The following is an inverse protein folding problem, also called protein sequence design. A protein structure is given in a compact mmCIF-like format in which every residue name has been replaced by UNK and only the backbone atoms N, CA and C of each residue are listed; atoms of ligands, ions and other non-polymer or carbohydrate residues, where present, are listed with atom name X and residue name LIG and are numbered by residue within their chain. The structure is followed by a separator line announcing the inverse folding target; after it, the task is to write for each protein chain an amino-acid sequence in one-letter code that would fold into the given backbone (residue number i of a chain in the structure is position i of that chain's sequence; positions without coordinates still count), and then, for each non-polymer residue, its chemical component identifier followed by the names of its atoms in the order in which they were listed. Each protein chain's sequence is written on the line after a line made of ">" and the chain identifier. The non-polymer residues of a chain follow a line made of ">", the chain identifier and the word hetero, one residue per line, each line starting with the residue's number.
data_IF_040735419590
#
_entry.id   IF_040735419590
#
_cell.length_a   1.000
_cell.length_b   1.000
_cell.length_c   1.000
_cell.angle_alpha   90.00
_cell.angle_beta   90.00
_cell.angle_gamma   90.00
#
_symmetry.space_group_name_H-M   'P 1'
#
loop_
_entity.id
_entity.type
_entity.pdbx_description
1 polymer ?
#
# COMPACT_ATOMS: atom_id res chain seq x y z
N UNK A 1 37.86 -20.92 -7.60
CA UNK A 1 37.81 -20.25 -9.10
C UNK A 1 36.45 -20.95 -9.96
N UNK A 2 35.59 -20.49 -10.85
CA UNK A 2 33.97 -20.27 -11.09
C UNK A 2 33.12 -19.98 -10.25
N UNK A 3 32.72 -18.24 -10.37
CA UNK A 3 31.96 -18.30 -11.44
C UNK A 3 30.35 -18.94 -12.28
N UNK A 4 29.59 -18.41 -11.86
CA UNK A 4 28.09 -18.14 -12.63
C UNK A 4 27.34 -18.30 -11.58
N UNK A 5 26.35 -16.99 -11.74
CA UNK A 5 25.49 -16.27 -12.54
C UNK A 5 23.90 -16.96 -12.43
N UNK A 6 22.91 -16.10 -11.75
CA UNK A 6 21.54 -15.80 -12.51
C UNK A 6 21.06 -15.08 -11.22
N UNK A 7 20.77 -13.64 -12.63
CA UNK A 7 19.87 -12.57 -12.39
C UNK A 7 18.73 -13.32 -12.65
N UNK A 8 17.54 -13.18 -11.44
CA UNK A 8 16.41 -12.50 -12.25
C UNK A 8 15.96 -11.46 -11.58
N UNK A 9 16.17 -10.35 -12.06
CA UNK A 9 14.79 -9.37 -12.11
C UNK A 9 13.48 -9.91 -12.90
N UNK A 10 12.22 -9.51 -11.81
CA UNK A 10 11.18 -9.86 -12.15
C UNK A 10 10.48 -8.69 -12.42
N UNK A 11 10.99 -8.42 -13.87
CA UNK A 11 10.51 -7.84 -14.97
C UNK A 11 8.66 -7.74 -14.68
N UNK A 12 8.29 -6.00 -14.95
CA UNK A 12 7.06 -5.69 -14.84
C UNK A 12 6.18 -6.15 -16.12
N UNK A 13 5.68 -6.95 -16.42
CA UNK A 13 5.09 -7.40 -17.34
C UNK A 13 3.79 -6.79 -17.77
N UNK A 14 3.23 -5.49 -18.09
CA UNK A 14 2.13 -5.31 -18.73
C UNK A 14 2.22 -4.60 -20.40
N UNK A 15 2.18 -5.47 -20.37
CA UNK A 15 2.19 -4.65 -22.05
C UNK A 15 1.46 -5.85 -23.05
N UNK A 16 0.38 -5.93 -22.98
CA UNK A 16 -0.67 -6.61 -24.00
C UNK A 16 -1.84 -5.95 -24.08
N UNK A 17 -2.00 -4.60 -24.37
CA UNK A 17 -2.92 -3.96 -25.46
C UNK A 17 -2.78 -2.91 -25.71
N UNK A 18 -1.88 -2.43 -26.70
CA UNK A 18 -1.78 -1.21 -27.14
C UNK A 18 -1.55 -1.48 -28.90
N UNK A 19 -2.25 -2.18 -29.21
CA UNK A 19 -1.98 -2.07 -30.94
C UNK A 19 -3.32 -1.26 -31.43
N UNK A 20 -3.31 -0.42 -31.21
CA UNK A 20 -4.86 0.19 -31.80
C UNK A 20 -4.58 1.55 -30.92
N UNK A 21 -3.81 2.69 -30.89
CA UNK A 21 -3.69 3.94 -31.56
C UNK A 21 -2.65 4.55 -32.01
N UNK A 22 -2.74 5.20 -33.32
CA UNK A 22 -1.72 5.87 -34.37
C UNK A 22 -1.08 6.80 -33.45
N UNK A 23 0.24 6.91 -33.79
CA UNK A 23 1.38 8.24 -33.85
C UNK A 23 1.30 9.46 -33.31
N UNK A 24 1.90 9.19 -31.73
CA UNK A 24 2.32 10.36 -31.32
C UNK A 24 3.66 10.35 -30.70
N UNK A 25 4.85 10.57 -31.55
CA UNK A 25 5.86 10.87 -30.80
C UNK A 25 6.21 12.09 -31.29
N UNK A 26 6.95 13.17 -30.71
CA UNK A 26 7.52 14.38 -30.82
C UNK A 26 8.58 14.45 -31.28
N UNK A 27 9.05 15.24 -32.44
CA UNK A 27 10.47 15.22 -32.47
C UNK A 27 11.40 15.60 -31.84
N UNK A 28 12.70 14.52 -31.88
CA UNK A 28 13.83 15.27 -30.89
C UNK A 28 14.17 17.01 -31.51
N UNK A 29 14.39 17.87 -30.71
CA UNK A 29 15.35 19.29 -30.78
C UNK A 29 14.45 20.00 -30.73
N UNK A 30 14.23 20.83 -29.54
CA UNK A 30 14.61 22.29 -29.17
C UNK A 30 14.84 22.53 -27.69
N UNK A 31 16.05 23.39 -27.50
CA UNK A 31 15.92 23.66 -26.49
C UNK A 31 15.57 24.47 -25.94
N UNK A 32 14.91 24.26 -24.62
CA UNK A 32 14.72 25.40 -23.75
C UNK A 32 15.07 25.94 -22.68
N UNK A 33 15.52 27.13 -22.53
CA UNK A 33 16.04 27.77 -21.60
C UNK A 33 15.57 27.73 -20.07
N UNK A 34 16.77 27.52 -19.72
CA UNK A 34 16.73 26.98 -18.00
C UNK A 34 16.19 28.52 -17.24
N UNK A 35 14.69 28.41 -17.52
CA UNK A 35 14.14 29.74 -16.33
C UNK A 35 14.08 28.62 -14.63
N UNK A 36 14.71 29.27 -13.43
CA UNK A 36 14.19 29.14 -12.53
C UNK A 36 13.31 28.14 -11.79
N UNK A 37 13.81 27.35 -11.18
CA UNK A 37 12.77 26.51 -10.50
C UNK A 37 11.92 27.34 -9.17
N UNK A 38 10.93 27.97 -9.45
CA UNK A 38 10.14 28.47 -8.38
C UNK A 38 8.72 28.25 -8.85
N UNK A 39 7.76 27.46 -8.29
CA UNK A 39 6.42 27.22 -8.60
C UNK A 39 5.90 26.24 -9.12
N UNK A 40 5.88 24.91 -8.28
CA UNK A 40 5.17 23.74 -9.05
C UNK A 40 4.37 23.69 -7.78
N UNK A 41 3.67 24.52 -7.24
CA UNK A 41 2.63 24.81 -6.06
C UNK A 41 1.21 24.99 -6.71
N UNK A 42 1.16 25.02 -7.72
CA UNK A 42 0.05 25.04 -8.21
C UNK A 42 -0.73 24.26 -9.74
N UNK A 43 -0.77 22.68 -9.25
CA UNK A 43 -1.57 21.64 -9.81
C UNK A 43 -2.30 20.49 -8.87
N UNK A 44 -2.82 21.20 -7.65
CA UNK A 44 -3.74 20.93 -7.13
C UNK A 44 -5.20 21.48 -7.02
N UNK A 45 -5.70 20.95 -7.90
CA UNK A 45 -7.02 21.50 -8.13
C UNK A 45 -7.55 22.00 -6.70
N UNK A 46 -8.32 22.78 -6.31
CA UNK A 46 -8.73 23.49 -5.38
C UNK A 46 -10.29 22.72 -5.08
N UNK A 47 -10.45 21.35 -4.49
CA UNK A 47 -11.48 20.83 -3.57
C UNK A 47 -10.84 20.59 -2.75
N UNK A 48 -11.66 21.04 -1.31
CA UNK A 48 -11.47 21.06 0.03
C UNK A 48 -11.69 19.71 0.32
N UNK A 49 -10.52 18.80 0.43
CA UNK A 49 -10.84 17.11 1.03
C UNK A 49 -11.39 17.58 1.87
N UNK A 50 -12.70 17.39 2.08
CA UNK A 50 -13.53 17.25 3.52
C UNK A 50 -12.76 16.01 3.98
N UNK A 51 -12.35 16.63 5.16
CA UNK A 51 -12.26 15.44 6.27
C UNK A 51 -13.28 15.16 6.07
N UNK A 52 -13.16 13.44 6.00
CA UNK A 52 -14.36 12.80 6.37
C UNK A 52 -13.91 11.67 7.41
N UNK A 53 -15.24 10.98 8.12
CA UNK A 53 -14.73 10.42 9.35
C UNK A 53 -13.46 9.29 9.02
N UNK A 54 -13.52 8.44 7.91
CA UNK A 54 -11.94 7.46 7.65
C UNK A 54 -11.29 8.29 7.82
N UNK A 55 -10.47 10.08 7.55
CA UNK A 55 -9.91 10.90 7.45
C UNK A 55 -9.46 10.97 8.96
N UNK A 56 -10.22 11.23 9.80
CA UNK A 56 -9.96 11.74 11.25
C UNK A 56 -10.19 10.18 11.83
N UNK A 57 -10.51 9.22 11.61
CA UNK A 57 -10.26 8.27 12.10
C UNK A 57 -8.81 7.41 12.06
N UNK A 58 -8.11 7.80 10.66
CA UNK A 58 -6.68 7.29 10.16
C UNK A 58 -5.70 8.36 11.05
N UNK A 59 -6.73 9.21 11.07
CA UNK A 59 -5.43 10.79 11.87
C UNK A 59 -4.86 9.43 13.44
N UNK A 60 -5.81 9.13 14.57
CA UNK A 60 -6.03 8.48 15.40
C UNK A 60 -5.40 6.98 15.56
N UNK A 61 -5.87 6.37 14.03
CA UNK A 61 -4.65 5.39 13.96
C UNK A 61 -3.42 5.37 13.99
N UNK A 62 -3.14 6.63 12.98
CA UNK A 62 -1.92 6.58 12.86
C UNK A 62 -1.20 6.89 13.98
N UNK A 63 -1.23 7.94 14.64
CA UNK A 63 -0.66 8.58 16.01
C UNK A 63 -0.43 7.40 17.21
N UNK A 64 -1.16 6.22 17.49
CA UNK A 64 -1.04 5.36 18.34
C UNK A 64 -0.37 4.42 17.56
N UNK A 65 -0.13 3.94 15.87
CA UNK A 65 0.30 3.01 15.68
C UNK A 65 1.73 2.96 14.98
N UNK A 66 2.14 4.85 15.06
CA UNK A 66 3.53 4.98 14.73
C UNK A 66 4.47 5.26 15.65
N UNK A 67 4.68 4.66 16.88
CA UNK A 67 6.01 3.88 17.69
C UNK A 67 6.01 2.52 16.86
N UNK A 68 4.70 1.46 17.03
CA UNK A 68 5.11 0.08 16.08
C UNK A 68 5.44 0.23 14.95
N UNK A 69 5.19 1.06 14.26
CA UNK A 69 5.98 0.90 12.50
C UNK A 69 7.30 1.31 12.78
N UNK A 70 7.81 2.28 13.63
CA UNK A 70 9.60 2.67 13.43
C UNK A 70 9.89 1.75 14.13
N UNK A 71 9.09 0.45 14.65
CA UNK A 71 9.86 -0.43 15.31
C UNK A 71 10.30 -2.15 14.38
N UNK A 72 9.45 -2.04 13.53
CA UNK A 72 9.68 -2.90 12.16
C UNK A 72 10.85 -2.18 11.24
N UNK A 73 11.49 -3.48 11.34
CA UNK A 73 12.92 -3.50 10.01
C UNK A 73 12.27 -3.94 9.40
N UNK A 74 11.81 -2.90 8.20
CA UNK A 74 11.13 -2.52 6.64
C UNK A 74 12.26 -3.21 5.70
N UNK A 75 13.72 -3.85 6.20
CA UNK A 75 14.55 -3.79 5.39
C UNK A 75 14.87 -5.36 5.65
N UNK A 76 14.20 -5.75 6.76
CA UNK A 76 14.68 -7.77 6.89
C UNK A 76 13.76 -8.21 5.55
N UNK A 77 14.58 -9.14 5.29
CA UNK A 77 14.35 -10.63 4.05
C UNK A 77 12.91 -11.01 4.53
N UNK A 78 13.27 -11.30 5.55
CA UNK A 78 11.58 -12.22 5.62
C UNK A 78 10.17 -11.61 4.74
N UNK A 79 10.26 -10.64 4.54
CA UNK A 79 9.33 -10.23 3.59
C UNK A 79 9.13 -10.48 2.62
N UNK A 80 10.49 -11.05 1.99
CA UNK A 80 10.88 -12.07 0.26
C UNK A 80 10.36 -12.77 0.40
N UNK A 81 10.12 -13.57 1.64
CA UNK A 81 9.82 -14.90 1.62
C UNK A 81 8.11 -15.69 1.38
N UNK A 82 8.29 -16.08 0.32
CA UNK A 82 7.18 -16.93 -0.84
C UNK A 82 6.57 -17.37 0.65
N UNK A 83 4.65 -18.08 0.98
CA UNK A 83 3.98 -19.09 1.45
C UNK A 83 4.57 -20.51 1.08
N UNK A 84 4.90 -20.79 2.21
CA UNK A 84 5.32 -22.60 1.94
C UNK A 84 3.96 -23.14 1.57
N UNK A 85 2.67 -22.26 1.42
CA UNK A 85 1.83 -22.95 0.59
C UNK A 85 1.73 -23.07 -0.86
N UNK A 86 0.74 -24.36 -1.29
CA UNK A 86 0.91 -24.77 -3.17
C UNK A 86 0.44 -23.47 -3.53
N UNK A 87 1.55 -23.15 -5.00
CA UNK A 87 1.52 -22.19 -5.73
C UNK A 87 -0.10 -22.21 -6.53
N UNK A 88 -0.94 -22.54 -6.54
CA UNK A 88 -2.36 -23.10 -6.71
C UNK A 88 -3.12 -22.37 -5.61
N UNK A 89 -2.85 -22.42 -4.70
CA UNK A 89 -3.78 -21.91 -3.32
C UNK A 89 -3.40 -20.50 -3.17
N UNK A 90 -1.74 -20.46 -3.59
CA UNK A 90 -1.50 -18.52 -3.54
C UNK A 90 -2.26 -18.25 -4.65
N UNK A 91 -2.72 -18.90 -5.72
CA UNK A 91 -3.02 -18.11 -6.89
C UNK A 91 -4.50 -18.09 -6.70
N UNK A 92 -4.85 -18.38 -5.83
CA UNK A 92 -6.71 -18.49 -5.37
C UNK A 92 -6.76 -17.55 -4.45
N UNK A 93 -5.71 -17.21 -3.78
CA UNK A 93 -6.01 -15.95 -2.56
C UNK A 93 -5.82 -14.47 -3.51
N UNK A 94 -4.40 -14.70 -4.38
CA UNK A 94 -4.40 -13.55 -5.15
C UNK A 94 -6.11 -13.17 -6.24
N UNK A 95 -6.47 -14.19 -6.72
CA UNK A 95 -7.64 -13.95 -7.41
C UNK A 95 -8.82 -12.77 -6.68
N UNK A 96 -8.96 -13.59 -5.17
CA UNK A 96 -9.55 -12.78 -4.32
C UNK A 96 -8.98 -11.25 -4.32
N UNK A 97 -7.93 -10.87 -4.04
CA UNK A 97 -7.17 -9.55 -4.44
C UNK A 97 -7.85 -8.63 -5.74
N UNK A 98 -7.72 -9.66 -6.67
CA UNK A 98 -7.93 -8.90 -8.31
C UNK A 98 -9.30 -8.94 -8.21
N UNK A 99 -10.26 -9.53 -7.55
CA UNK A 99 -11.37 -9.49 -7.92
C UNK A 99 -12.03 -8.23 -6.76
N UNK A 100 -11.03 -7.97 -5.93
CA UNK A 100 -11.78 -7.13 -4.86
C UNK A 100 -10.99 -5.41 -5.45
N UNK A 101 -10.09 -5.27 -5.95
CA UNK A 101 -9.30 -4.61 -6.70
C UNK A 101 -10.16 -3.91 -7.74
N UNK A 102 -10.69 -4.83 -8.41
CA UNK A 102 -11.40 -4.63 -9.64
C UNK A 102 -12.84 -3.99 -8.97
N UNK A 103 -13.05 -3.98 -7.99
CA UNK A 103 -14.73 -3.40 -7.85
C UNK A 103 -14.61 -2.53 -6.59
N UNK A 104 -13.11 -1.41 -6.77
CA UNK A 104 -13.09 -0.20 -5.82
C UNK A 104 -13.19 0.48 -6.73
N UNK A 105 -13.21 1.96 -6.12
CA UNK A 105 -13.88 3.27 -6.82
C UNK A 105 -12.02 3.62 -7.03
N UNK A 106 -12.06 3.60 -8.29
CA UNK A 106 -10.60 3.86 -9.33
C UNK A 106 -10.44 5.15 -8.99
N UNK A 107 -11.10 6.20 -8.35
CA UNK A 107 -10.10 7.13 -7.97
C UNK A 107 -9.91 7.36 -6.27
N UNK A 108 -10.28 6.34 -5.80
CA UNK A 108 -9.58 5.65 -4.69
C UNK A 108 -8.45 5.12 -4.68
N UNK A 109 -8.51 4.20 -5.46
CA UNK A 109 -7.17 3.52 -5.91
C UNK A 109 -6.15 4.17 -6.71
N UNK A 110 -6.99 5.71 -7.27
CA UNK A 110 -5.69 6.73 -7.84
C UNK A 110 -5.04 7.30 -6.48
N UNK A 111 -5.84 7.50 -5.81
CA UNK A 111 -5.50 8.33 -4.29
C UNK A 111 -4.49 7.12 -3.46
N UNK A 112 -4.68 6.32 -3.38
CA UNK A 112 -4.13 5.32 -2.62
C UNK A 112 -2.94 5.43 -3.31
N UNK A 113 -2.65 4.64 -4.54
CA UNK A 113 -1.07 5.34 -5.45
C UNK A 113 -0.24 5.88 -4.97
N UNK A 114 -1.16 7.41 -5.07
CA UNK A 114 -0.39 8.40 -5.42
C UNK A 114 0.39 8.46 -3.71
N UNK A 115 -0.64 8.21 -2.50
CA UNK A 115 -0.34 8.38 -0.87
C UNK A 115 0.94 7.37 -0.90
N UNK A 116 1.29 5.78 -1.47
CA UNK A 116 2.41 5.31 -1.58
C UNK A 116 3.48 5.94 -1.98
N UNK A 117 2.93 6.47 -3.34
CA UNK A 117 3.99 7.17 -4.16
C UNK A 117 5.01 8.27 -2.82
N UNK A 118 3.88 9.08 -2.77
CA UNK A 118 4.65 10.21 -1.70
C UNK A 118 5.50 9.39 -0.70
N UNK A 119 5.01 8.86 0.43
CA UNK A 119 5.51 8.11 1.17
C UNK A 119 7.02 7.76 1.08
N UNK A 120 7.56 6.59 0.00
CA UNK A 120 8.30 6.53 -0.56
C UNK A 120 9.69 7.12 -0.97
N UNK A 121 8.86 8.69 -1.17
CA UNK A 121 9.67 9.64 -1.59
C UNK A 121 10.40 10.78 -0.46
N UNK A 122 9.90 9.76 0.93
CA UNK A 122 9.83 10.42 1.93
C UNK A 122 10.47 9.42 3.33
N UNK A 123 10.62 8.22 2.56
CA UNK A 123 11.39 7.41 3.66
C UNK A 123 12.82 7.87 4.46
N UNK A 124 12.93 7.05 5.48
CA UNK A 124 14.12 7.42 6.02
C UNK A 124 15.38 6.32 5.83
N UNK A 125 16.32 6.34 6.81
CA UNK A 125 17.41 5.50 6.50
C UNK A 125 16.81 3.81 6.41
N UNK A 126 15.71 4.09 7.71
CA UNK A 126 15.30 2.30 7.81
C UNK A 126 14.11 1.87 6.88
N UNK A 127 13.85 2.95 6.04
CA UNK A 127 12.22 2.58 5.46
C UNK A 127 11.48 3.16 5.77
N UNK A 128 11.35 3.81 6.52
CA UNK A 128 10.09 4.41 7.59
C UNK A 128 9.74 5.93 6.93
N UNK A 129 8.45 6.02 7.04
CA UNK A 129 8.34 6.97 6.12
C UNK A 129 7.11 8.23 7.22
N UNK A 130 7.41 9.65 6.91
CA UNK A 130 6.54 10.49 7.84
C UNK A 130 5.32 10.03 8.56
N UNK A 131 5.40 10.39 9.56
CA UNK A 131 3.82 10.29 10.36
C UNK A 131 2.58 10.85 9.57
N UNK A 132 2.98 12.11 8.67
CA UNK A 132 1.95 12.35 7.76
C UNK A 132 1.47 11.56 6.94
N UNK A 133 2.69 11.26 5.99
CA UNK A 133 2.69 10.38 4.72
C UNK A 133 1.92 9.62 5.33
N UNK A 134 2.07 8.66 6.08
CA UNK A 134 1.69 7.48 7.02
C UNK A 134 0.41 7.66 6.74
N UNK A 135 -0.09 9.05 7.97
CA UNK A 135 -1.62 9.43 7.96
C UNK A 135 -2.55 8.85 6.44
N UNK A 136 -2.06 10.11 5.35
CA UNK A 136 -2.11 10.15 4.12
C UNK A 136 -2.33 8.40 3.72
N UNK A 137 -1.52 7.44 3.93
CA UNK A 137 -1.70 5.93 3.31
C UNK A 137 -2.44 5.00 4.26
N UNK A 138 -2.93 5.56 5.43
CA UNK A 138 -3.93 4.65 6.46
C UNK A 138 -5.04 5.20 5.59
N UNK A 139 -5.51 6.73 6.06
CA UNK A 139 -6.65 7.23 5.03
C UNK A 139 -7.29 6.87 3.73
N UNK A 140 -6.65 6.47 2.81
CA UNK A 140 -6.58 5.93 1.14
C UNK A 140 -6.92 4.57 1.25
N UNK A 141 -6.03 3.84 2.19
CA UNK A 141 -6.67 2.59 2.25
C UNK A 141 -7.38 2.54 2.66
N UNK A 142 -8.20 3.04 3.80
CA UNK A 142 -9.44 3.30 4.33
C UNK A 142 -10.57 3.22 3.16
N UNK A 143 -10.56 4.25 2.36
CA UNK A 143 -11.75 5.03 1.49
C UNK A 143 -11.11 3.69 0.52
N UNK A 144 -10.18 3.24 0.34
CA UNK A 144 -10.27 2.01 -0.73
C UNK A 144 -10.92 0.58 -0.37
N UNK A 145 -10.92 0.63 0.87
CA UNK A 145 -11.28 -0.80 1.71
C UNK A 145 -13.42 0.05 1.66
N UNK A 146 -13.90 0.61 1.70
CA UNK A 146 -14.94 1.00 1.74
C UNK A 146 -16.13 1.61 0.80
N UNK A 147 -14.90 2.00 -0.24
CA UNK A 147 -15.38 1.51 -1.58
C UNK A 147 -15.38 0.09 -2.11
N UNK A 148 -15.53 -1.10 -1.73
CA UNK A 148 -16.37 -1.88 -1.94
C UNK A 148 -17.51 -2.65 -0.92
N UNK A 149 -17.76 -3.70 -1.15
CA UNK A 149 -18.63 -4.75 -0.20
C UNK A 149 -17.95 -5.11 0.88
N UNK A 150 -18.10 -5.43 1.87
CA UNK A 150 -17.30 -5.83 3.15
C UNK A 150 -17.28 -7.34 2.64
N UNK A 151 -17.63 -8.03 1.92
CA UNK A 151 -17.65 -9.70 1.77
C UNK A 151 -16.43 -9.20 0.63
N UNK A 152 -16.36 -8.66 -0.02
CA UNK A 152 -15.01 -8.55 -0.63
C UNK A 152 -13.71 -8.62 0.08
N UNK A 153 -13.46 -7.74 1.20
CA UNK A 153 -12.60 -7.54 2.03
C UNK A 153 -12.41 -9.07 2.54
N UNK A 154 -13.32 -9.31 3.29
CA UNK A 154 -13.96 -10.48 4.06
C UNK A 154 -13.59 -11.91 2.88
N UNK A 155 -13.66 -12.06 1.94
CA UNK A 155 -12.97 -12.97 0.97
C UNK A 155 -11.24 -12.70 0.78
N UNK A 156 -10.46 -11.65 0.69
CA UNK A 156 -9.44 -11.78 0.94
C UNK A 156 -8.69 -12.17 2.02
N UNK A 157 -9.17 -11.94 3.12
CA UNK A 157 -9.10 -12.38 4.13
C UNK A 157 -9.05 -13.75 4.77
N UNK A 158 -10.07 -14.11 4.19
CA UNK A 158 -10.33 -15.53 4.49
C UNK A 158 -9.51 -16.42 3.75
N UNK A 159 -9.07 -15.89 2.02
CA UNK A 159 -8.43 -16.53 1.42
C UNK A 159 -6.69 -17.00 2.36
N UNK A 160 -6.20 -15.94 2.80
CA UNK A 160 -5.08 -15.34 3.33
C UNK A 160 -5.06 -16.41 4.78
N UNK A 161 -6.17 -16.59 5.21
CA UNK A 161 -6.48 -16.98 6.65
C UNK A 161 -5.93 -18.45 6.63
N UNK A 162 -6.05 -19.21 5.60
CA UNK A 162 -6.01 -20.46 5.29
C UNK A 162 -4.59 -21.00 5.24
N UNK A 163 -3.78 -20.11 4.86
CA UNK A 163 -2.17 -19.98 4.94
C UNK A 163 -1.79 -20.30 5.58
N UNK A 164 -1.21 -21.76 6.41
CA UNK A 164 -0.58 -21.88 7.31
C UNK A 164 0.97 -21.23 6.78
N UNK A 165 1.20 -20.49 7.84
CA UNK A 165 2.41 -19.56 7.83
C UNK A 165 3.51 -20.16 8.48
N UNK A 166 3.17 -21.23 9.39
CA UNK A 166 3.43 -21.76 10.44
C UNK A 166 2.80 -21.36 11.84
N UNK A 167 2.76 -22.22 12.76
CA UNK A 167 2.13 -21.50 14.17
C UNK A 167 3.02 -20.21 14.96
N UNK A 168 4.21 -20.11 14.56
CA UNK A 168 4.87 -19.20 14.99
C UNK A 168 5.27 -17.69 14.31
N UNK A 169 4.36 -17.61 13.35
CA UNK A 169 4.84 -16.23 12.89
C UNK A 169 4.07 -15.17 13.53
N UNK A 170 3.07 -14.96 14.42
CA UNK A 170 2.69 -14.17 14.58
C UNK A 170 4.03 -13.86 15.79
N UNK A 171 4.01 -14.80 16.82
CA UNK A 171 5.02 -15.05 18.05
C UNK A 171 6.49 -14.10 17.31
N UNK A 172 6.68 -14.78 16.50
CA UNK A 172 7.82 -14.51 15.66
C UNK A 172 7.66 -12.99 15.03
N UNK A 173 6.92 -12.43 14.45
CA UNK A 173 6.55 -10.96 14.21
C UNK A 173 6.45 -10.14 15.42
N UNK A 174 6.02 -10.76 16.72
CA UNK A 174 6.02 -9.73 18.41
C UNK A 174 7.45 -9.40 18.50
N UNK A 175 8.18 -10.83 18.49
CA UNK A 175 9.49 -10.50 19.45
C UNK A 175 10.15 -9.52 18.42
N UNK A 176 9.99 -9.21 17.69
CA UNK A 176 10.98 -8.35 16.92
C UNK A 176 10.45 -6.39 17.07
N UNK A 177 9.57 -6.31 17.73
CA UNK A 177 8.85 -4.74 17.99
C UNK A 177 8.51 -5.30 20.21
N UNK A 178 8.39 -4.46 19.90
CA UNK A 178 7.78 -3.77 21.67
C UNK A 178 6.40 -4.20 21.42
N UNK A 179 6.03 -5.02 22.37
CA UNK A 179 4.60 -5.69 22.46
C UNK A 179 3.57 -5.24 23.01
N UNK A 180 4.04 -4.08 23.74
CA UNK A 180 2.65 -2.84 24.09
C UNK A 180 2.24 -2.34 23.20
N UNK A 181 2.99 -1.76 22.41
CA UNK A 181 3.32 -0.75 21.08
C UNK A 181 2.53 -1.50 19.83
N UNK A 182 2.84 -2.57 19.82
CA UNK A 182 2.35 -3.58 18.94
C UNK A 182 0.50 -3.60 19.06
N UNK A 183 0.27 -3.58 20.41
CA UNK A 183 -1.21 -3.80 20.87
C UNK A 183 -2.44 -2.64 20.78
N UNK A 184 -1.11 -1.65 21.26
CA UNK A 184 -1.81 -0.46 21.04
C UNK A 184 -2.05 0.05 19.40
N UNK A 185 -1.51 -0.35 18.45
CA UNK A 185 -1.39 -0.33 16.63
C UNK A 185 -2.32 -1.02 16.68
N UNK A 186 -2.81 -2.54 16.87
CA UNK A 186 -4.14 -3.21 17.05
C UNK A 186 -5.24 -2.85 17.40
N UNK A 187 -5.25 -2.36 18.57
CA UNK A 187 -6.82 -1.53 19.26
C UNK A 187 -7.07 -0.17 18.64
N UNK A 188 -6.02 0.31 17.96
CA UNK A 188 -6.81 1.56 16.81
C UNK A 188 -6.74 0.70 15.72
N UNK A 189 -6.36 0.06 15.00
CA UNK A 189 -6.95 -0.53 13.88
C UNK A 189 -7.95 -1.30 14.12
N UNK A 190 -8.49 -1.84 15.18
CA UNK A 190 -10.33 -2.62 15.69
C UNK A 190 -11.09 -1.01 15.89
N UNK A 191 -10.68 0.17 16.31
CA UNK A 191 -11.22 1.48 16.43
C UNK A 191 -11.72 1.81 14.66
N UNK A 192 -10.49 1.89 14.17
CA UNK A 192 -10.11 2.59 12.55
C UNK A 192 -11.20 1.86 11.59
N UNK A 193 -10.86 0.01 12.12
CA UNK A 193 -11.99 -0.49 10.95
C UNK A 193 -13.89 -0.50 11.47
N UNK A 194 -14.05 -0.30 11.80
CA UNK A 194 -14.98 0.17 12.75
C UNK A 194 -15.91 1.47 11.60
N UNK A 195 -14.98 2.53 11.92
CA UNK A 195 -15.47 3.89 10.52
C UNK A 195 -15.42 3.16 9.74
N UNK A 196 -14.10 2.42 9.03
CA UNK A 196 -14.28 2.39 7.67
C UNK A 196 -15.54 1.41 6.87
N UNK A 197 -15.86 0.52 7.89
CA UNK A 197 -17.00 -0.79 7.79
C UNK A 197 -18.42 0.30 8.28
N UNK A 198 -19.03 1.20 8.84
CA UNK A 198 -19.80 2.20 9.02
C UNK A 198 -20.25 3.16 7.52
N UNK A 199 -19.04 3.31 6.67
CA UNK A 199 -18.90 4.26 5.70
C UNK A 199 -18.92 2.87 4.17
N UNK A 200 -18.76 1.95 4.62
CA UNK A 200 -18.88 0.85 3.33
C UNK A 200 -19.98 0.79 2.61
N UNK A 201 -19.98 1.03 1.05
CA UNK A 201 -20.88 0.67 -0.07
C UNK A 201 -21.37 -0.71 0.19
#
# INVERSE_FOLDING_TARGET
>A
MAKASKMLAVVAGVAAYCGWQGAFVPPAGRHVPIATAAGAAAMLGTAPAYADKIDDAAKVLSEKSYPFLKEIDWTDGVYGVLPTAKPLDVLKAIDKMLVMGAAMDPAALKAGVLAHSEAIGRVDSKGVTTLEDYTATNAAIGHMIASVPASKTMDVYNAFNKFSLGKDVGPYMMSKVNAEDAKAAYKAFLEFKDVVKASQR
#
